data_IF_406542559422
#
_entry.id   IF_406542559422
#
_cell.length_a   1.000
_cell.length_b   1.000
_cell.length_c   1.000
_cell.angle_alpha   90.00
_cell.angle_beta   90.00
_cell.angle_gamma   90.00
#
_symmetry.space_group_name_H-M   'P 1'
#
loop_
_entity.id
_entity.type
_entity.pdbx_description
1 polymer ?
#
# COMPACT_ATOMS: atom_id res chain seq x y z
N UNK A 1 -3.67 5.17 -2.95
CA UNK A 1 -3.09 3.94 -3.30
C UNK A 1 -1.74 3.83 -3.88
N UNK A 2 -0.76 3.41 -3.44
CA UNK A 2 0.81 3.18 -3.77
C UNK A 2 0.88 1.51 -4.06
N UNK A 3 1.43 1.83 -5.44
CA UNK A 3 1.92 0.77 -6.01
C UNK A 3 3.67 0.85 -6.25
N UNK A 4 4.48 -0.58 -5.40
CA UNK A 4 5.62 -0.02 -5.74
C UNK A 4 5.92 -1.49 -6.43
N UNK A 5 6.50 -1.24 -7.75
CA UNK A 5 7.07 -2.47 -8.50
C UNK A 5 8.48 -2.40 -8.79
N UNK A 6 9.63 -3.47 -8.24
CA UNK A 6 10.83 -3.77 -8.67
C UNK A 6 11.22 -5.38 -8.30
N UNK A 7 12.19 -6.01 -8.27
CA UNK A 7 13.29 -7.41 -8.46
C UNK A 7 13.04 -7.51 -6.76
N UNK A 8 13.56 -8.43 -6.59
CA UNK A 8 13.81 -8.95 -5.77
C UNK A 8 15.43 -8.11 -5.11
N UNK A 9 15.54 -7.29 -4.11
CA UNK A 9 16.83 -6.67 -3.47
C UNK A 9 16.65 -5.44 -4.27
N UNK A 10 15.58 -4.54 -4.62
CA UNK A 10 15.75 -3.56 -5.23
C UNK A 10 15.29 -2.32 -4.43
N UNK A 11 14.41 -2.79 -3.17
CA UNK A 11 14.07 -1.80 -2.12
C UNK A 11 13.01 -1.70 -1.69
N UNK A 12 12.03 -2.75 -2.00
CA UNK A 12 10.52 -2.50 -1.76
C UNK A 12 10.24 -2.58 -0.32
N UNK A 13 10.65 -3.66 0.84
CA UNK A 13 10.90 -3.72 1.93
C UNK A 13 11.34 -2.55 2.77
N UNK A 14 12.60 -1.99 2.07
CA UNK A 14 12.91 -0.77 2.74
C UNK A 14 12.05 0.28 2.68
N UNK A 15 11.46 0.27 1.10
CA UNK A 15 10.69 1.66 0.84
C UNK A 15 9.61 1.38 2.19
N UNK A 16 8.75 0.13 2.36
CA UNK A 16 7.39 0.59 3.61
C UNK A 16 8.52 0.65 4.56
N UNK A 17 9.44 0.35 4.83
CA UNK A 17 10.07 0.90 6.61
C UNK A 17 10.59 2.11 6.64
N UNK A 18 11.00 2.52 5.60
CA UNK A 18 11.23 4.51 5.42
C UNK A 18 9.62 4.96 5.82
N UNK A 19 8.55 4.77 4.83
CA UNK A 19 7.41 5.35 5.08
C UNK A 19 6.52 5.02 6.32
N UNK A 20 6.74 3.87 6.74
CA UNK A 20 5.86 3.66 8.01
C UNK A 20 6.51 4.37 9.19
N UNK A 21 7.74 4.03 9.27
CA UNK A 21 8.63 4.70 10.77
C UNK A 21 8.64 6.02 10.23
N UNK A 22 8.40 7.15 9.35
CA UNK A 22 8.14 8.05 8.75
C UNK A 22 6.80 8.97 9.38
N UNK A 23 6.02 7.99 9.04
CA UNK A 23 4.50 8.77 9.55
C UNK A 23 4.15 8.38 10.37
N UNK A 24 4.66 7.27 11.25
CA UNK A 24 4.55 6.49 12.79
C UNK A 24 5.38 7.79 14.09
N UNK A 25 6.37 8.73 13.30
CA UNK A 25 7.25 10.09 13.74
C UNK A 25 6.48 11.14 13.78
N UNK A 26 5.31 11.48 12.84
CA UNK A 26 4.46 12.77 12.25
C UNK A 26 3.24 12.61 12.78
N UNK A 27 2.52 11.56 13.17
CA UNK A 27 1.59 11.35 13.34
C UNK A 27 1.44 10.70 14.84
N UNK A 28 0.17 10.59 15.69
CA UNK A 28 -0.10 9.78 16.80
C UNK A 28 -1.05 9.03 16.31
N UNK A 29 -1.02 7.72 16.64
CA UNK A 29 -1.98 6.62 16.65
C UNK A 29 -3.50 6.68 16.34
N UNK A 30 -4.02 7.95 16.83
CA UNK A 30 -5.04 8.41 16.58
C UNK A 30 -5.19 9.01 15.01
N UNK A 31 -4.13 9.70 14.51
CA UNK A 31 -4.21 10.19 13.48
C UNK A 31 -3.83 9.27 12.28
N UNK A 32 -2.87 8.31 12.50
CA UNK A 32 -2.45 7.21 11.47
C UNK A 32 -2.80 5.90 12.54
N UNK A 33 -2.77 4.94 11.12
CA UNK A 33 -2.96 3.51 11.89
C UNK A 33 -2.71 2.56 10.73
N UNK A 34 -1.79 1.66 10.98
CA UNK A 34 -2.03 0.68 9.90
C UNK A 34 -1.89 -0.79 9.83
N UNK A 35 -2.37 -1.82 9.04
CA UNK A 35 -2.21 -3.13 9.44
C UNK A 35 -0.52 -3.76 8.14
N UNK A 36 -0.64 -4.51 8.39
CA UNK A 36 0.63 -5.36 7.24
C UNK A 36 0.19 -7.24 7.32
N UNK A 37 0.28 -6.97 6.02
CA UNK A 37 0.19 -8.64 5.43
C UNK A 37 1.62 -8.68 4.87
N UNK A 38 2.56 -9.59 5.58
CA UNK A 38 3.54 -9.73 4.86
C UNK A 38 4.48 -11.09 4.27
N UNK A 39 4.28 -11.35 2.73
CA UNK A 39 4.14 -12.48 2.72
C UNK A 39 6.01 -12.32 1.20
N UNK A 40 6.85 -12.12 1.90
CA UNK A 40 7.47 -11.44 1.65
C UNK A 40 9.34 -12.06 2.54
N UNK A 41 9.73 -11.01 3.30
CA UNK A 41 11.01 -11.16 4.10
C UNK A 41 10.79 -11.45 5.50
N UNK A 42 9.39 -11.33 6.00
CA UNK A 42 9.07 -11.49 7.20
C UNK A 42 10.06 -10.44 8.21
N UNK A 43 10.48 -9.09 7.76
CA UNK A 43 10.97 -7.98 7.67
C UNK A 43 9.94 -6.82 8.62
N UNK A 44 9.38 -6.62 8.47
CA UNK A 44 8.04 -6.32 9.11
C UNK A 44 7.45 -6.25 10.28
N UNK A 45 7.94 -7.87 10.63
CA UNK A 45 7.44 -7.91 13.09
C UNK A 45 8.12 -6.62 13.75
N UNK A 46 9.22 -6.20 13.20
CA UNK A 46 9.68 -4.61 13.84
C UNK A 46 8.48 -3.69 14.52
N UNK A 47 7.61 -3.45 13.28
CA UNK A 47 6.36 -2.52 13.40
C UNK A 47 5.07 -3.17 14.74
N UNK A 48 5.11 -4.07 15.02
CA UNK A 48 3.91 -5.25 15.76
C UNK A 48 3.90 -4.74 17.00
N UNK A 49 4.78 -4.22 17.49
CA UNK A 49 4.28 -3.35 19.12
C UNK A 49 3.77 -2.13 19.26
N UNK A 50 4.18 -1.30 18.06
CA UNK A 50 3.92 -0.10 17.64
C UNK A 50 2.07 0.18 18.10
N UNK A 51 1.86 1.45 18.47
CA UNK A 51 0.30 1.53 18.66
C UNK A 51 -0.24 1.97 17.63
N UNK A 52 -0.13 2.38 16.48
CA UNK A 52 -0.29 2.37 15.30
C UNK A 52 -0.27 1.08 14.89
N UNK A 53 0.03 0.27 14.97
CA UNK A 53 -0.02 -1.31 14.30
C UNK A 53 -1.17 -2.01 14.87
N UNK A 54 -2.39 -2.52 13.84
CA UNK A 54 -3.38 -3.17 14.18
C UNK A 54 -3.09 -4.39 14.10
N UNK A 55 -2.33 -4.85 13.33
CA UNK A 55 -1.72 -6.48 12.97
C UNK A 55 -0.65 -6.50 11.89
N UNK A 56 0.24 -7.66 12.46
CA UNK A 56 1.55 -7.90 10.75
C UNK A 56 0.82 -9.63 11.18
N UNK A 57 0.49 -9.58 9.52
CA UNK A 57 -0.08 -11.25 8.87
C UNK A 57 1.08 -11.58 8.18
N UNK A 58 1.40 -12.83 8.48
CA UNK A 58 2.00 -13.62 7.88
C UNK A 58 1.23 -14.96 7.06
N UNK A 59 2.14 -15.74 6.26
CA UNK A 59 1.89 -16.76 5.69
C UNK A 59 1.27 -17.72 6.75
N UNK A 60 2.00 -18.19 8.10
CA UNK A 60 0.81 -18.92 9.07
C UNK A 60 -0.32 -18.42 9.42
N UNK A 61 0.12 -17.25 9.47
CA UNK A 61 -1.31 -16.50 10.38
C UNK A 61 -2.28 -15.89 9.18
N UNK A 62 -1.95 -16.41 7.89
CA UNK A 62 -3.59 -15.45 6.94
C UNK A 62 -4.46 -15.89 6.74
N UNK A 63 -5.11 -16.57 7.75
CA UNK A 63 -6.31 -16.47 8.24
C UNK A 63 -7.07 -15.63 9.06
N UNK A 64 -5.85 -15.14 9.18
CA UNK A 64 -6.12 -13.37 10.30
C UNK A 64 -6.74 -12.23 9.26
N UNK A 65 -6.27 -12.20 8.26
CA UNK A 65 -6.55 -11.58 7.09
C UNK A 65 -8.01 -11.45 6.90
N UNK A 66 -9.00 -12.53 6.87
CA UNK A 66 -10.37 -12.25 6.70
C UNK A 66 -10.74 -11.64 7.89
N UNK A 67 -10.40 -11.54 9.02
CA UNK A 67 -10.74 -10.90 10.35
C UNK A 67 -10.42 -9.47 9.86
N UNK A 68 -9.31 -9.01 9.60
CA UNK A 68 -8.86 -7.66 8.82
C UNK A 68 -9.86 -6.85 7.90
N UNK A 69 -9.99 -7.86 7.06
CA UNK A 69 -11.60 -7.45 5.62
C UNK A 69 -12.57 -7.16 6.94
N UNK A 70 -12.78 -7.95 7.15
CA UNK A 70 -14.67 -7.72 8.33
C UNK A 70 -14.02 -6.28 8.69
N UNK A 71 -13.44 -6.39 9.57
CA UNK A 71 -12.86 -4.81 10.69
C UNK A 71 -12.84 -3.78 9.67
N UNK A 72 -12.40 -3.85 8.47
CA UNK A 72 -11.96 -2.49 7.59
C UNK A 72 -13.69 -2.05 7.03
N UNK A 73 -14.43 -3.33 6.58
CA UNK A 73 -16.01 -3.59 6.17
C UNK A 73 -16.63 -2.53 7.44
N UNK A 74 -16.42 -3.16 8.56
CA UNK A 74 -17.04 -2.39 9.51
C UNK A 74 -17.06 -0.97 9.67
N UNK A 75 -15.73 -0.66 10.06
CA UNK A 75 -15.19 0.64 9.67
C UNK A 75 -15.87 1.25 8.63
N UNK A 76 -15.31 1.23 7.50
CA UNK A 76 -15.92 1.41 6.03
C UNK A 76 -18.03 2.22 6.15
N UNK A 77 -18.84 1.51 6.73
CA UNK A 77 -19.62 1.38 7.03
C UNK A 77 -19.97 2.33 8.08
N UNK A 78 -19.28 2.04 9.62
CA UNK A 78 -19.41 3.33 10.28
C UNK A 78 -18.79 4.90 9.73
N UNK A 79 -18.16 4.87 9.04
CA UNK A 79 -17.76 6.27 8.22
C UNK A 79 -18.46 6.60 7.37
N UNK A 80 -19.16 5.39 6.98
CA UNK A 80 -20.30 6.19 5.54
C UNK A 80 -21.20 7.00 6.19
N UNK A 81 -21.75 6.25 7.96
CA UNK A 81 -22.77 6.81 8.40
C UNK A 81 -22.39 8.06 8.93
N UNK A 82 -21.25 8.33 9.55
CA UNK A 82 -20.96 9.50 10.50
C UNK A 82 -20.61 10.53 8.77
N UNK A 83 -20.08 10.25 7.98
CA UNK A 83 -20.22 11.23 6.56
C UNK A 83 -21.03 11.64 6.40
N UNK A 84 -22.35 11.19 6.21
CA UNK A 84 -24.15 11.32 5.61
C UNK A 84 -24.65 12.25 7.68
N UNK A 85 -24.38 11.92 8.81
CA UNK A 85 -24.29 12.54 9.29
C UNK A 85 -23.85 14.01 10.21
N UNK A 86 -22.55 13.96 9.24
CA UNK A 86 -21.37 15.50 9.57
C UNK A 86 -22.18 16.13 7.94
N UNK A 87 -22.48 15.88 7.24
CA UNK A 87 -23.07 16.11 6.02
C UNK A 87 -21.50 16.66 4.96
N UNK A 88 -20.53 15.45 5.03
CA UNK A 88 -19.29 15.43 4.28
C UNK A 88 -19.13 14.24 3.25
N UNK A 89 -18.40 14.78 2.14
CA UNK A 89 -18.39 13.63 1.14
C UNK A 89 -17.15 13.15 1.01
N UNK A 90 -16.09 13.33 2.25
CA UNK A 90 -15.06 12.30 1.81
C UNK A 90 -14.36 12.60 3.37
N UNK A 91 -13.35 11.68 3.60
CA UNK A 91 -12.57 11.52 4.23
C UNK A 91 -11.71 12.83 5.10
N UNK A 92 -11.17 13.46 3.98
CA UNK A 92 -10.51 15.04 4.37
C UNK A 92 -11.09 15.77 4.89
N UNK A 93 -12.63 16.25 4.92
CA UNK A 93 -13.75 16.83 5.27
C UNK A 93 -13.70 16.52 6.83
N UNK A 94 -14.27 14.79 6.62
CA UNK A 94 -14.46 14.14 8.26
C UNK A 94 -13.58 14.63 8.87
N UNK A 95 -12.48 14.59 8.75
CA UNK A 95 -10.67 14.48 9.49
C UNK A 95 -10.81 15.81 10.27
N UNK A 96 -11.14 16.92 9.25
CA UNK A 96 -11.44 18.16 10.22
C UNK A 96 -12.19 18.60 11.14
N UNK A 97 -13.28 17.87 11.19
CA UNK A 97 -14.68 17.67 12.01
C UNK A 97 -14.27 17.43 13.42
N UNK A 98 -13.81 15.53 12.64
CA UNK A 98 -14.07 14.59 14.21
C UNK A 98 -12.08 13.92 13.74
N UNK A 99 -11.53 13.33 14.80
CA UNK A 99 -10.55 12.40 14.99
C UNK A 99 -10.91 11.56 14.48
N UNK A 100 -10.25 11.11 13.22
CA UNK A 100 -10.37 9.55 12.46
C UNK A 100 -8.97 9.31 11.72
N UNK A 101 -8.70 8.26 12.46
CA UNK A 101 -7.11 7.56 12.00
C UNK A 101 -7.56 7.56 10.30
N UNK A 102 -6.33 7.59 9.71
CA UNK A 102 -5.70 7.45 8.42
C UNK A 102 -5.71 5.54 8.44
N UNK A 103 -5.89 4.91 7.58
CA UNK A 103 -5.57 3.86 7.87
C UNK A 103 -4.96 3.15 6.32
N UNK A 104 -3.78 2.77 6.62
CA UNK A 104 -3.31 2.61 5.37
C UNK A 104 -2.97 0.66 5.74
N UNK A 105 -3.09 0.10 4.56
CA UNK A 105 -3.35 -1.75 4.53
C UNK A 105 -2.14 -2.07 3.16
N UNK A 106 -0.93 -2.35 4.20
CA UNK A 106 0.55 -2.79 3.13
C UNK A 106 0.32 -4.25 2.92
N UNK A 107 0.36 -4.62 1.83
CA UNK A 107 0.64 -5.84 0.79
C UNK A 107 1.93 -5.85 0.73
N UNK A 108 2.79 -6.63 1.17
CA UNK A 108 4.62 -7.07 0.86
C UNK A 108 4.51 -8.38 0.29
N UNK A 109 4.60 -7.97 -1.04
CA UNK A 109 4.38 -9.34 -2.29
C UNK A 109 2.89 -9.87 -2.00
N UNK A 110 1.78 -8.44 -2.78
CA UNK A 110 0.80 -9.17 -2.49
C UNK A 110 0.58 -10.36 -3.77
N UNK A 111 1.50 -10.75 -4.49
CA UNK A 111 0.77 -11.93 -5.52
C UNK A 111 1.33 -13.01 -4.70
N UNK A 112 1.93 -13.01 -3.58
CA UNK A 112 2.12 -14.24 -2.33
C UNK A 112 0.98 -14.46 -1.62
N UNK A 113 0.13 -13.44 -1.32
CA UNK A 113 -0.75 -12.95 -0.76
C UNK A 113 -2.25 -13.72 -1.53
N UNK A 114 -2.31 -13.50 -2.68
CA UNK A 114 -3.31 -13.95 -3.45
C UNK A 114 -3.12 -15.43 -4.11
N UNK A 115 -1.86 -16.03 -3.72
CA UNK A 115 -1.33 -17.36 -4.02
C UNK A 115 -2.19 -18.50 -2.91
N UNK A 116 -2.67 -17.40 -2.15
CA UNK A 116 -3.25 -18.67 -0.32
C UNK A 116 -4.40 -18.62 -0.65
N UNK A 117 -5.49 -19.82 -0.22
CA UNK A 117 -6.60 -19.89 -0.21
C UNK A 117 -7.37 -19.15 0.16
N UNK A 118 -6.60 -18.16 1.27
CA UNK A 118 -7.46 -17.17 2.13
C UNK A 118 -7.33 -15.98 0.86
N UNK A 119 -6.07 -15.74 0.19
CA UNK A 119 -6.35 -14.80 -0.87
C UNK A 119 -6.79 -14.40 -1.97
N UNK A 120 -7.41 -15.72 -2.33
CA UNK A 120 -8.41 -16.03 -3.61
C UNK A 120 -9.52 -16.08 -3.38
N UNK A 121 -9.73 -16.23 -2.13
CA UNK A 121 -11.71 -16.14 -1.56
C UNK A 121 -11.30 -14.74 -1.38
N UNK A 122 -10.63 -13.90 -0.96
CA UNK A 122 -10.74 -12.29 -0.65
C UNK A 122 -10.58 -11.25 -1.61
N UNK A 123 -10.35 -12.28 -2.73
CA UNK A 123 -9.92 -10.97 -4.18
C UNK A 123 -11.17 -10.20 -4.68
N UNK A 124 -11.94 -10.55 -4.64
CA UNK A 124 -13.39 -9.73 -5.06
C UNK A 124 -13.66 -8.68 -4.47
N UNK A 125 -13.41 -8.96 -2.79
CA UNK A 125 -13.48 -7.89 -1.88
C UNK A 125 -12.20 -7.10 -1.73
N UNK A 126 -10.87 -7.02 -2.13
CA UNK A 126 -10.32 -6.40 -2.28
C UNK A 126 -9.99 -5.69 -3.65
N UNK A 127 -10.44 -6.00 -4.55
CA UNK A 127 -11.13 -5.29 -5.68
C UNK A 127 -11.79 -4.06 -5.09
N UNK A 128 -12.94 -4.07 -4.51
CA UNK A 128 -14.45 -3.69 -4.18
C UNK A 128 -13.23 -2.71 -3.55
N UNK A 129 -12.71 -2.92 -2.46
CA UNK A 129 -11.87 -1.94 -1.56
C UNK A 129 -11.18 -0.91 -2.04
N UNK A 130 -10.22 -1.32 -2.78
CA UNK A 130 -9.60 -0.61 -4.01
C UNK A 130 -10.14 0.51 -5.23
N UNK A 131 -11.68 0.62 -4.83
CA UNK A 131 -12.45 1.64 -5.64
C UNK A 131 -12.85 2.71 -4.86
N UNK A 132 -13.21 1.83 -3.92
CA UNK A 132 -14.12 2.64 -2.76
C UNK A 132 -13.21 3.49 -1.46
N UNK A 133 -12.58 2.35 -0.89
CA UNK A 133 -11.87 2.93 0.52
C UNK A 133 -11.02 4.02 0.52
N UNK A 134 -10.78 4.81 -0.04
CA UNK A 134 -9.65 5.80 0.09
C UNK A 134 -10.99 7.44 0.26
N UNK A 135 -12.16 7.22 0.03
CA UNK A 135 -13.14 8.33 0.07
C UNK A 135 -13.46 8.12 1.68
N UNK A 136 -13.26 6.85 2.80
CA UNK A 136 -13.24 6.95 3.65
C UNK A 136 -11.74 6.93 4.49
N UNK A 137 -10.97 7.04 4.15
CA UNK A 137 -9.08 7.24 4.94
C UNK A 137 -9.04 5.81 5.01
N UNK A 138 -9.07 4.89 3.81
CA UNK A 138 -8.52 3.82 4.25
C UNK A 138 -7.80 3.60 2.37
N UNK A 139 -6.28 3.10 2.69
CA UNK A 139 -5.70 3.27 1.50
C UNK A 139 -4.51 1.79 1.85
N UNK A 140 -4.47 1.67 0.57
CA UNK A 140 -3.47 0.39 0.43
C UNK A 140 -2.21 0.47 -0.69
N UNK A 141 -1.18 -0.22 0.57
CA UNK A 141 -0.04 -0.36 -0.29
C UNK A 141 0.29 -1.49 -1.13
N UNK A 142 0.48 -1.99 -2.24
CA UNK A 142 1.32 -3.00 -2.77
C UNK A 142 2.73 -3.21 -3.41
N UNK A 143 3.17 -4.13 -2.88
CA UNK A 143 4.82 -4.42 -3.64
C UNK A 143 4.26 -5.57 -4.52
N UNK A 144 5.04 -5.53 -5.71
CA UNK A 144 4.87 -6.23 -6.59
C UNK A 144 6.65 -6.31 -7.05
N UNK A 145 6.80 -7.89 -7.88
CA UNK A 145 8.33 -7.88 -8.32
C UNK A 145 7.50 -7.82 -10.14
N UNK A 146 6.77 -8.08 -10.53
CA UNK A 146 6.51 -7.91 -12.09
C UNK A 146 4.91 -7.44 -12.13
N UNK A 147 4.71 -6.92 -13.11
CA UNK A 147 4.04 -6.34 -14.19
C UNK A 147 2.66 -7.35 -14.27
N UNK A 148 2.63 -8.03 -14.00
CA UNK A 148 1.82 -9.14 -14.56
C UNK A 148 1.12 -9.72 -13.16
N UNK A 149 1.86 -9.47 -12.23
CA UNK A 149 1.59 -10.48 -10.36
C UNK A 149 -0.05 -9.91 -10.03
N UNK A 150 -0.62 -8.60 -10.75
CA UNK A 150 -1.84 -8.29 -10.60
C UNK A 150 -2.19 -7.62 -11.82
N UNK A 151 -3.82 -7.90 -12.36
CA UNK A 151 -3.96 -7.08 -13.44
C UNK A 151 -4.45 -5.96 -13.55
N UNK A 152 -4.66 -5.55 -15.03
CA UNK A 152 -4.36 -4.48 -15.28
C UNK A 152 -5.77 -3.16 -14.51
N UNK A 153 -6.46 -3.84 -14.69
CA UNK A 153 -7.57 -3.52 -14.03
C UNK A 153 -7.13 -2.59 -12.51
N UNK A 154 -6.99 -3.93 -11.53
CA UNK A 154 -6.05 -3.57 -10.81
C UNK A 154 -5.25 -2.28 -10.41
N UNK A 155 -4.20 -2.39 -11.19
CA UNK A 155 -3.27 -1.55 -11.54
C UNK A 155 -3.70 -0.10 -11.73
N UNK A 156 -5.21 0.11 -12.53
CA UNK A 156 -5.35 1.34 -12.73
C UNK A 156 -6.21 2.18 -11.08
N UNK A 157 -6.21 1.16 -9.66
CA UNK A 157 -6.72 2.12 -8.94
C UNK A 157 -5.63 2.84 -8.18
N UNK A 158 -4.30 2.33 -8.53
CA UNK A 158 -3.20 2.55 -7.88
C UNK A 158 -2.75 4.32 -8.68
N UNK A 159 -3.06 5.44 -8.06
CA UNK A 159 -2.32 6.28 -8.44
C UNK A 159 -1.40 6.68 -8.37
N UNK A 160 -0.50 6.26 -7.47
CA UNK A 160 1.16 6.95 -6.91
C UNK A 160 1.72 5.57 -7.29
N UNK A 161 2.02 5.40 -8.13
CA UNK A 161 3.50 4.38 -8.61
C UNK A 161 4.67 4.74 -8.75
N UNK A 162 5.51 3.64 -8.29
CA UNK A 162 6.86 3.78 -8.25
C UNK A 162 7.35 2.33 -8.85
N UNK A 163 8.65 2.74 -9.27
CA UNK A 163 9.09 1.64 -10.49
C UNK A 163 10.66 1.55 -9.66
N UNK A 164 10.73 0.65 -8.79
CA UNK A 164 12.40 0.07 -8.35
C UNK A 164 13.31 -0.05 -9.29
N UNK A 165 14.18 -1.05 -9.49
CA UNK A 165 15.11 -1.97 -10.43
C UNK A 165 13.66 -2.51 -11.03
N UNK A 166 13.63 -2.70 -12.52
CA UNK A 166 13.07 -3.49 -13.58
C UNK A 166 13.90 -4.02 -14.63
N UNK A 167 13.38 -4.82 -15.40
CA UNK A 167 14.50 -5.48 -16.29
C UNK A 167 14.84 -4.64 -17.15
N UNK A 168 13.70 -4.05 -17.68
CA UNK A 168 13.86 -3.10 -18.60
C UNK A 168 12.86 -1.82 -18.87
N UNK A 169 13.12 -1.27 -19.74
CA UNK A 169 12.41 0.38 -20.10
C UNK A 169 10.38 0.02 -20.24
N UNK A 170 10.26 -0.70 -21.13
CA UNK A 170 8.79 -1.30 -21.47
C UNK A 170 8.42 -1.83 -20.05
N UNK A 171 8.48 -2.40 -19.02
CA UNK A 171 8.27 -2.87 -17.36
C UNK A 171 8.01 -1.12 -16.82
N UNK A 172 9.09 -0.25 -16.73
CA UNK A 172 8.94 1.21 -16.45
C UNK A 172 7.99 1.60 -16.77
N UNK A 173 7.32 1.65 -18.38
CA UNK A 173 6.22 2.39 -18.99
C UNK A 173 5.17 1.69 -18.29
N UNK A 174 5.11 0.28 -18.24
CA UNK A 174 3.71 -0.44 -18.11
C UNK A 174 3.35 -0.12 -16.45
N UNK A 175 4.48 0.25 -15.54
CA UNK A 175 3.64 0.50 -14.55
C UNK A 175 3.79 1.53 -14.32
N UNK A 176 4.37 2.85 -14.27
CA UNK A 176 4.30 3.92 -14.41
C UNK A 176 2.93 4.49 -14.68
N UNK A 177 2.31 3.80 -16.53
CA UNK A 177 1.66 4.47 -17.17
C UNK A 177 1.65 5.63 -17.94
N UNK A 178 2.97 6.12 -18.16
CA UNK A 178 3.96 6.73 -18.82
C UNK A 178 5.28 6.42 -19.75
N UNK A 179 5.20 6.94 -20.64
CA UNK A 179 6.54 7.15 -21.94
C UNK A 179 7.52 6.85 -20.71
N UNK A 180 8.65 5.72 -20.33
CA UNK A 180 9.58 6.08 -19.74
C UNK A 180 10.61 5.78 -20.97
N UNK A 181 11.88 6.76 -21.30
CA UNK A 181 12.90 6.23 -22.06
C UNK A 181 13.86 6.28 -21.68
N UNK A 182 14.14 6.04 -20.70
CA UNK A 182 15.35 5.66 -19.63
C UNK A 182 15.23 4.63 -18.43
N UNK A 183 16.72 4.36 -18.24
CA UNK A 183 16.71 3.68 -17.38
C UNK A 183 17.59 4.10 -16.26
N UNK A 184 17.18 4.18 -14.96
CA UNK A 184 17.77 4.56 -13.71
C UNK A 184 19.30 3.14 -12.93
N UNK A 185 20.05 4.04 -12.71
CA UNK A 185 21.42 2.99 -12.17
C UNK A 185 21.28 1.83 -11.57
N UNK A 186 21.86 0.47 -11.88
CA UNK A 186 21.63 -0.70 -11.13
C UNK A 186 21.93 -0.05 -9.08
N UNK A 187 21.20 0.42 -8.82
CA UNK A 187 21.41 0.74 -7.20
C UNK A 187 20.24 0.53 -6.15
N UNK A 188 20.60 0.22 -5.37
CA UNK A 188 19.36 -0.43 -4.47
C UNK A 188 18.58 0.90 -3.88
N UNK A 189 17.10 0.80 -3.92
CA UNK A 189 16.80 1.59 -3.84
C UNK A 189 16.40 3.18 -4.63
N UNK A 190 17.08 3.33 -6.10
CA UNK A 190 17.21 3.68 -6.61
C UNK A 190 15.86 3.45 -7.91
N UNK A 191 15.26 4.32 -8.32
CA UNK A 191 14.05 4.02 -9.36
C UNK A 191 13.54 5.31 -10.05
N UNK A 192 12.38 5.16 -10.55
CA UNK A 192 11.53 6.36 -10.86
C UNK A 192 9.79 6.24 -10.39
N UNK A 193 9.70 7.32 -10.42
CA UNK A 193 7.92 7.58 -9.87
C UNK A 193 7.57 8.66 -10.70
N UNK A 194 5.85 8.40 -11.09
CA UNK A 194 5.37 9.16 -12.04
C UNK A 194 4.98 10.39 -11.12
N UNK A 195 4.96 11.80 -11.81
CA UNK A 195 4.63 12.91 -11.01
C UNK A 195 3.70 14.15 -12.32
N UNK A 196 2.85 14.06 -12.11
CA UNK A 196 2.08 14.70 -13.32
C UNK A 196 2.15 14.51 -14.16
N UNK A 197 2.02 13.25 -14.37
CA UNK A 197 2.15 12.27 -16.05
C UNK A 197 4.26 12.62 -16.50
N UNK A 198 4.98 12.80 -15.85
CA UNK A 198 6.12 13.09 -15.92
C UNK A 198 7.03 11.59 -15.16
N UNK A 199 7.75 10.94 -15.66
CA UNK A 199 8.47 9.85 -14.96
C UNK A 199 9.99 11.12 -14.46
N UNK A 200 10.29 11.02 -13.48
CA UNK A 200 10.74 10.97 -12.46
C UNK A 200 12.15 10.59 -11.51
N UNK A 201 13.23 10.17 -11.59
CA UNK A 201 13.81 9.34 -11.13
C UNK A 201 13.96 10.15 -9.32
N UNK A 202 14.67 8.49 -8.73
CA UNK A 202 14.05 9.45 -6.81
C UNK A 202 15.13 7.85 -6.46
N UNK A 203 15.35 8.15 -5.85
CA UNK A 203 16.44 7.67 -4.21
C UNK A 203 15.48 7.66 -3.27
N UNK A 204 15.54 6.24 -2.61
CA UNK A 204 15.16 6.06 -1.50
C UNK A 204 15.70 6.26 -0.10
N UNK A 205 15.19 7.12 0.89
CA UNK A 205 15.55 6.95 1.96
C UNK A 205 16.32 6.04 2.77
N UNK A 206 17.31 5.50 3.37
CA UNK A 206 17.31 4.51 4.17
C UNK A 206 16.58 3.93 5.50
N UNK A 207 15.88 3.53 5.78
CA UNK A 207 15.59 3.02 6.89
C UNK A 207 16.52 3.05 8.19
N UNK A 208 16.83 3.84 8.79
CA UNK A 208 17.95 3.91 10.02
C UNK A 208 16.98 4.26 11.62
N UNK A 209 16.42 2.94 11.90
CA UNK A 209 15.68 2.45 13.31
C UNK A 209 16.32 3.85 14.50
#
# INVERSE_FOLDING_TARGET
>A
HILVCGESGSGKTTFIKTLLYSMTRKHSSDQFQFYILDFSSHLLKIFRNLPHCGAVIEEDTVEQSMELFKLLTTIIQERKKLFSELEVSNYSEAAKLKKLPFILVVFDNVAGFLQTKAGQKQYDMLQYYLKSSVNYGVSYLFTISHVNEINMRTRQEFKQRIALQLRDRYEYTDILNVKCMYMPPELPGRGIYSYEGRPLEMQLAMFAP
#
